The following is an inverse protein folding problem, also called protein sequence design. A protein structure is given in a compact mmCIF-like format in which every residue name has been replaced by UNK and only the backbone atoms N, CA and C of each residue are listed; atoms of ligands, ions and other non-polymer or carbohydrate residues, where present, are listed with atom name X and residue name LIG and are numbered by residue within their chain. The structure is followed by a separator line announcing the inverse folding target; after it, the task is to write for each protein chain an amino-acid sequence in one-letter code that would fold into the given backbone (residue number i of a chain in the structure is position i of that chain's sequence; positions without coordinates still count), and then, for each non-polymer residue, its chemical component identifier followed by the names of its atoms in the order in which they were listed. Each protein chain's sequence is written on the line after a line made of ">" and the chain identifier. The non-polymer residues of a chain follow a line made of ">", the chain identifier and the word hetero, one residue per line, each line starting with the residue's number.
data_IF_340334107763
#
_entry.id   IF_340334107763
#
_cell.length_a   1.000
_cell.length_b   1.000
_cell.length_c   1.000
_cell.angle_alpha   90.00
_cell.angle_beta   90.00
_cell.angle_gamma   90.00
#
_symmetry.space_group_name_H-M   'P 1'
#
loop_
_entity.id
_entity.type
_entity.pdbx_description
1 polymer ?
#
# COMPACT_ATOMS: atom_id res chain seq x y z
N UNK A 1 12.76 -30.32 22.88
CA UNK A 1 12.51 -29.35 23.69
C UNK A 1 12.85 -27.90 22.24
N UNK A 2 11.33 -27.67 22.22
CA UNK A 2 11.30 -27.23 20.88
C UNK A 2 11.37 -25.43 20.89
N UNK A 3 11.87 -24.77 20.01
CA UNK A 3 11.88 -23.10 20.41
C UNK A 3 10.69 -23.08 18.72
N UNK A 4 9.60 -22.43 19.49
CA UNK A 4 8.92 -21.75 18.67
C UNK A 4 9.07 -20.34 18.49
N UNK A 5 9.46 -19.96 17.41
CA UNK A 5 9.56 -18.60 16.85
C UNK A 5 8.51 -18.31 16.18
N UNK A 6 7.63 -17.54 17.34
CA UNK A 6 6.55 -16.14 16.82
C UNK A 6 6.89 -15.42 15.92
N UNK A 7 6.20 -15.72 14.52
CA UNK A 7 6.69 -14.45 13.93
C UNK A 7 5.85 -13.03 14.15
N UNK A 8 6.38 -11.68 14.92
CA UNK A 8 5.96 -11.21 15.21
C UNK A 8 6.16 -9.87 13.87
N UNK A 9 5.60 -9.17 13.73
CA UNK A 9 5.52 -8.22 12.85
C UNK A 9 6.99 -7.29 12.79
N UNK A 10 7.47 -7.58 11.51
CA UNK A 10 8.30 -6.82 11.66
C UNK A 10 8.67 -7.06 10.08
N UNK A 11 9.03 -6.39 8.74
CA UNK A 11 9.39 -4.86 8.98
C UNK A 11 8.66 -4.11 8.35
N UNK A 12 7.50 -3.08 8.84
CA UNK A 12 7.09 -2.13 7.77
C UNK A 12 7.47 -0.93 8.06
N UNK A 13 8.96 -0.89 6.96
CA UNK A 13 9.81 0.70 7.30
C UNK A 13 8.68 1.97 6.91
N UNK A 14 7.60 2.25 6.49
CA UNK A 14 6.92 3.45 6.17
C UNK A 14 8.16 4.62 5.98
N UNK A 15 8.45 4.51 4.72
CA UNK A 15 9.41 5.72 4.15
C UNK A 15 8.45 7.10 3.56
N UNK A 16 7.46 7.59 4.78
CA UNK A 16 6.53 8.70 3.90
C UNK A 16 7.43 9.92 2.88
N UNK A 17 7.28 9.47 1.48
CA UNK A 17 7.19 10.15 0.51
C UNK A 17 6.60 10.15 -0.30
N UNK A 18 5.70 11.11 -0.35
CA UNK A 18 4.52 11.17 -2.01
C UNK A 18 4.88 11.99 -2.77
N UNK A 19 6.21 12.22 -2.95
CA UNK A 19 6.77 12.78 -4.43
C UNK A 19 8.39 12.72 -4.15
N UNK A 20 9.02 12.26 -5.41
CA UNK A 20 10.20 12.58 -5.33
C UNK A 20 10.87 13.61 -7.07
N UNK A 21 12.19 13.41 -6.91
CA UNK A 21 12.29 15.08 -7.67
C UNK A 21 13.20 13.85 -8.43
N UNK A 22 12.96 14.88 -10.03
CA UNK A 22 13.71 13.63 -11.14
C UNK A 22 14.36 14.85 -12.13
N UNK A 23 15.56 14.24 -12.70
CA UNK A 23 15.49 14.77 -13.71
C UNK A 23 14.76 14.45 -14.80
N UNK A 24 14.18 15.10 -16.09
CA UNK A 24 13.43 15.11 -16.94
C UNK A 24 13.89 15.23 -18.55
N UNK A 25 13.43 15.11 -19.36
CA UNK A 25 13.80 15.42 -20.53
C UNK A 25 12.12 15.71 -21.79
N UNK A 26 11.78 17.35 -21.46
CA UNK A 26 10.98 17.57 -22.83
C UNK A 26 11.09 17.33 -23.98
N UNK A 27 10.51 17.20 -25.06
CA UNK A 27 10.97 17.07 -26.60
C UNK A 27 9.74 18.11 -26.69
N UNK A 28 9.97 19.38 -27.55
CA UNK A 28 9.07 20.08 -28.36
C UNK A 28 10.02 20.95 -29.22
N UNK A 29 9.33 21.59 -30.31
CA UNK A 29 9.78 22.81 -31.35
C UNK A 29 11.27 22.27 -31.99
N UNK A 30 11.24 20.58 -32.29
CA UNK A 30 12.39 20.37 -32.69
C UNK A 30 13.95 20.58 -31.90
N UNK A 31 13.53 20.99 -30.56
CA UNK A 31 14.18 21.00 -29.43
C UNK A 31 13.86 19.91 -28.17
N UNK A 32 15.51 20.09 -27.50
CA UNK A 32 14.89 19.15 -26.38
C UNK A 32 15.56 19.96 -24.83
N UNK A 33 14.83 19.83 -23.84
CA UNK A 33 15.17 20.95 -22.55
C UNK A 33 15.11 19.86 -21.43
N UNK A 34 15.97 19.53 -20.94
CA UNK A 34 16.23 18.87 -19.20
C UNK A 34 15.74 19.95 -18.13
N UNK A 35 15.34 19.35 -17.14
CA UNK A 35 14.95 20.15 -16.37
C UNK A 35 14.36 19.14 -14.83
N UNK A 36 14.62 19.71 -13.80
CA UNK A 36 14.32 19.17 -12.47
C UNK A 36 12.48 18.85 -12.68
N UNK A 37 11.43 18.12 -12.41
CA UNK A 37 10.17 17.95 -12.06
C UNK A 37 10.10 16.91 -10.60
N UNK A 38 9.11 17.65 -10.11
CA UNK A 38 8.14 16.38 -8.83
C UNK A 38 7.43 15.61 -9.02
N UNK A 39 7.44 14.48 -9.56
CA UNK A 39 7.31 13.33 -9.71
C UNK A 39 6.51 12.65 -8.88
N UNK A 40 5.20 12.11 -8.84
CA UNK A 40 4.41 11.33 -7.47
C UNK A 40 5.11 9.77 -7.11
N UNK A 41 5.45 9.73 -6.11
CA UNK A 41 5.72 8.26 -5.74
C UNK A 41 4.65 7.69 -5.70
N UNK A 42 4.47 6.37 -5.88
CA UNK A 42 3.70 5.22 -5.93
C UNK A 42 4.67 3.55 -5.05
N UNK A 43 3.72 3.32 -4.35
CA UNK A 43 4.04 1.60 -3.59
C UNK A 43 3.33 1.27 -3.77
N UNK A 44 3.50 -0.35 -3.81
CA UNK A 44 2.32 -1.20 -3.41
C UNK A 44 2.18 -1.47 -1.85
N UNK A 45 0.42 -1.60 -1.73
CA UNK A 45 0.11 -1.92 -0.66
C UNK A 45 -0.50 -3.08 -1.05
N UNK A 46 -0.52 -4.26 -0.17
CA UNK A 46 -1.27 -5.20 0.00
C UNK A 46 -2.24 -5.24 1.39
N UNK A 47 -3.68 -5.18 0.66
CA UNK A 47 -4.95 -5.56 1.75
C UNK A 47 -5.52 -7.12 2.14
N UNK A 48 -5.00 -7.26 3.39
CA UNK A 48 -5.21 -8.96 4.09
C UNK A 48 -6.53 -8.74 4.52
N UNK A 49 -7.32 -9.58 4.78
CA UNK A 49 -8.32 -9.98 6.20
C UNK A 49 -8.10 -11.17 6.85
N UNK A 50 -8.32 -11.19 7.99
CA UNK A 50 -8.36 -12.47 8.79
C UNK A 50 -9.41 -13.45 8.19
N UNK A 51 -9.23 -14.54 7.79
CA UNK A 51 -9.79 -15.60 7.54
C UNK A 51 -10.11 -16.87 8.52
N UNK A 52 -10.69 -17.04 9.78
CA UNK A 52 -10.49 -18.19 10.69
C UNK A 52 -10.80 -19.19 10.08
N UNK A 53 -11.81 -19.16 9.41
CA UNK A 53 -12.53 -20.66 8.55
C UNK A 53 -11.68 -21.34 8.00
N UNK A 54 -10.33 -21.17 7.31
CA UNK A 54 -9.24 -21.54 7.14
C UNK A 54 -7.70 -21.83 7.79
N UNK A 55 -8.09 -21.78 9.62
CA UNK A 55 -7.41 -22.08 10.49
C UNK A 55 -7.19 -20.71 11.48
N UNK A 56 -7.02 -20.73 12.73
CA UNK A 56 -5.92 -19.53 13.82
C UNK A 56 -5.52 -19.09 12.85
N UNK A 57 -5.30 -17.75 13.04
CA UNK A 57 -4.19 -16.83 12.19
C UNK A 57 -4.48 -16.61 10.80
N UNK A 58 -5.32 -17.43 9.93
CA UNK A 58 -4.97 -17.10 8.31
C UNK A 58 -5.58 -16.13 7.85
N UNK A 59 -5.08 -15.39 7.01
CA UNK A 59 -4.63 -14.06 5.97
C UNK A 59 -5.44 -14.98 4.95
N UNK A 60 -6.61 -14.14 4.08
CA UNK A 60 -6.52 -14.00 3.22
C UNK A 60 -5.94 -12.53 2.30
N UNK A 61 -5.39 -12.54 1.24
CA UNK A 61 -4.94 -11.42 0.83
C UNK A 61 -6.29 -11.14 -0.81
N UNK A 62 -6.90 -9.90 -0.37
CA UNK A 62 -7.56 -9.66 -1.05
C UNK A 62 -7.68 -8.77 -2.37
N UNK A 63 -6.44 -7.78 -2.10
CA UNK A 63 -5.61 -6.97 -3.82
C UNK A 63 -4.68 -6.81 -3.44
N UNK A 64 -3.58 -6.08 -4.22
CA UNK A 64 -2.83 -5.43 -4.24
C UNK A 64 -2.42 -4.31 -4.96
N UNK A 65 -2.62 -2.96 -4.39
CA UNK A 65 -2.91 -1.89 -5.37
C UNK A 65 -1.53 -0.93 -5.06
N UNK A 66 -1.38 0.20 -6.51
CA UNK A 66 -0.59 1.19 -6.31
C UNK A 66 -0.93 2.20 -5.30
N UNK A 67 -0.45 3.41 -4.70
CA UNK A 67 -0.86 3.81 -4.21
C UNK A 67 0.54 5.25 -3.54
N UNK A 68 0.26 6.00 -3.96
CA UNK A 68 0.97 7.58 -2.48
C UNK A 68 1.11 7.20 -1.22
N UNK A 69 2.22 6.88 -0.95
CA UNK A 69 2.64 6.72 0.71
C UNK A 69 1.86 7.47 1.24
N UNK A 70 1.66 7.10 2.78
CA UNK A 70 0.81 7.70 3.54
C UNK A 70 -0.18 7.03 4.44
N UNK A 71 -1.50 7.18 3.59
CA UNK A 71 -2.94 6.89 4.74
C UNK A 71 -3.51 5.29 4.11
N UNK A 72 -2.69 4.44 4.60
CA UNK A 72 -3.06 3.02 3.97
C UNK A 72 -4.08 2.63 4.39
N UNK A 73 -4.45 2.73 5.88
CA UNK A 73 -5.37 2.50 6.87
C UNK A 73 -6.73 2.83 6.40
N UNK A 74 -6.80 4.65 5.81
CA UNK A 74 -8.10 4.92 5.12
C UNK A 74 -8.52 4.16 3.94
N UNK A 75 -7.55 4.28 2.71
CA UNK A 75 -7.56 3.96 1.89
C UNK A 75 -7.61 2.27 1.78
N UNK A 76 -7.53 1.60 2.85
CA UNK A 76 -8.16 -0.19 3.18
C UNK A 76 -9.39 -0.25 2.94
N UNK A 77 -9.67 0.83 4.51
CA UNK A 77 -11.27 0.72 5.06
C UNK A 77 -11.94 1.14 3.95
N UNK A 78 -11.47 2.02 3.25
CA UNK A 78 -12.38 2.86 2.04
C UNK A 78 -12.79 1.75 0.71
N UNK A 79 -11.54 0.88 1.06
CA UNK A 79 -11.37 -0.22 -0.46
C UNK A 79 -12.38 -1.30 -0.20
N UNK A 80 -12.53 -1.35 0.87
CA UNK A 80 -12.97 -3.29 1.87
C UNK A 80 -14.53 -2.52 1.84
N UNK A 81 -15.23 -1.12 1.99
CA UNK A 81 -15.98 -0.66 2.14
C UNK A 81 -17.04 -0.35 0.71
N UNK A 82 -16.07 -0.10 -0.26
CA UNK A 82 -16.56 0.27 -1.53
C UNK A 82 -17.20 -1.21 -1.96
N UNK A 83 -15.84 -2.33 -1.78
CA UNK A 83 -16.08 -3.89 -2.48
C UNK A 83 -16.73 -4.47 -1.60
N UNK A 84 -17.87 -3.81 -0.82
CA UNK A 84 -18.67 -4.67 0.04
C UNK A 84 -18.27 -5.74 0.58
N UNK A 85 -17.27 -5.88 0.69
CA UNK A 85 -16.13 -6.54 2.03
C UNK A 85 -16.93 -6.32 3.38
N UNK A 86 -16.98 -5.19 3.91
CA UNK A 86 -17.40 -4.99 5.31
C UNK A 86 -18.99 -4.26 4.89
N UNK A 87 -19.51 -3.58 5.79
CA UNK A 87 -21.03 -2.92 5.22
C UNK A 87 -20.60 -2.04 6.36
N UNK A 88 -19.84 -1.79 7.63
CA UNK A 88 -19.68 -0.44 8.16
C UNK A 88 -17.86 -0.56 8.75
N UNK A 89 -17.72 0.75 9.31
CA UNK A 89 -16.02 1.13 10.18
C UNK A 89 -16.28 -0.05 11.32
N UNK A 90 -17.20 -0.34 12.09
CA UNK A 90 -17.45 -1.02 13.29
C UNK A 90 -16.99 -2.29 12.83
N UNK A 91 -16.84 -2.80 11.94
CA UNK A 91 -16.16 -4.38 11.09
C UNK A 91 -15.33 -4.45 11.14
N UNK A 92 -14.28 -3.20 11.40
CA UNK A 92 -12.68 -3.45 11.14
C UNK A 92 -11.72 -2.98 12.44
N UNK A 93 -11.41 -4.26 13.07
CA UNK A 93 -10.94 -4.48 14.11
C UNK A 93 -9.34 -4.16 14.57
#
# INVERSE_FOLDING_TARGET
>A
MGMNNLLRGRDMVYTNRESSTHNVLSFGEGASREFTDRVAVEEPVEIRILYPEKGEDSYLAVTTLMRTPGDDFELAAGFLYTEGIVDSYDSIA
#
